data_IF_411099456066
#
_entry.id   IF_411099456066
#
_cell.length_a   1.000
_cell.length_b   1.000
_cell.length_c   1.000
_cell.angle_alpha   90.00
_cell.angle_beta   90.00
_cell.angle_gamma   90.00
#
_symmetry.space_group_name_H-M   'P 1'
#
loop_
_entity.id
_entity.type
_entity.pdbx_description
1 polymer ?
#
# COMPACT_ATOMS: atom_id res chain seq x y z
N UNK A 1 67.09 -44.03 17.56
CA UNK A 1 66.66 -43.26 16.86
C UNK A 1 65.39 -42.08 17.27
N UNK A 2 65.62 -40.89 17.09
CA UNK A 2 64.73 -39.99 17.66
C UNK A 2 63.32 -39.48 16.80
N UNK A 3 61.95 -39.60 17.31
CA UNK A 3 61.25 -38.72 17.24
C UNK A 3 60.75 -37.85 18.33
N UNK A 4 60.82 -36.63 17.62
CA UNK A 4 60.98 -35.63 18.24
C UNK A 4 59.00 -35.01 18.34
N UNK A 5 57.98 -35.34 19.56
CA UNK A 5 57.10 -34.69 19.28
C UNK A 5 57.17 -32.99 19.31
N UNK A 6 56.25 -32.75 18.46
CA UNK A 6 55.79 -30.73 18.70
C UNK A 6 54.28 -31.06 19.10
N UNK A 7 54.22 -30.22 20.35
CA UNK A 7 53.18 -29.51 20.89
C UNK A 7 52.55 -28.42 20.43
N UNK A 8 51.74 -28.61 20.05
CA UNK A 8 50.83 -27.55 19.42
C UNK A 8 50.12 -26.85 20.47
N UNK A 9 50.33 -25.42 21.07
CA UNK A 9 49.54 -24.30 22.06
C UNK A 9 48.33 -24.06 20.86
N UNK A 10 46.81 -24.25 21.68
CA UNK A 10 45.78 -23.53 20.84
C UNK A 10 45.78 -22.84 21.88
N UNK A 11 45.96 -21.46 21.22
CA UNK A 11 45.11 -19.94 21.89
C UNK A 11 43.53 -19.89 21.69
N UNK A 12 42.98 -19.98 22.81
CA UNK A 12 41.74 -19.30 23.01
C UNK A 12 41.55 -17.88 22.87
N UNK A 13 40.89 -17.49 21.52
CA UNK A 13 41.02 -16.08 21.76
C UNK A 13 39.09 -15.85 22.00
N UNK A 14 39.23 -15.32 23.59
CA UNK A 14 37.70 -15.11 23.98
C UNK A 14 37.54 -13.61 23.24
N UNK A 15 36.75 -14.00 22.08
CA UNK A 15 36.38 -12.43 21.62
C UNK A 15 34.57 -12.21 22.56
N UNK A 16 34.65 -10.93 23.11
CA UNK A 16 34.29 -10.50 23.59
C UNK A 16 33.15 -9.40 22.71
N UNK A 17 31.85 -10.10 22.27
CA UNK A 17 30.64 -9.51 21.81
C UNK A 17 30.03 -8.87 22.69
N UNK A 18 30.26 -7.55 22.23
CA UNK A 18 30.09 -6.19 22.63
C UNK A 18 28.60 -6.08 21.69
N UNK A 19 27.61 -6.56 21.64
CA UNK A 19 26.13 -6.30 21.50
C UNK A 19 25.82 -4.89 21.31
N UNK A 20 25.80 -4.09 20.64
CA UNK A 20 25.76 -2.54 20.76
C UNK A 20 24.19 -2.89 20.34
N UNK A 21 23.17 -2.66 21.44
CA UNK A 21 21.87 -2.33 21.25
C UNK A 21 21.55 -0.66 20.39
N UNK A 22 21.79 -1.08 19.27
CA UNK A 22 21.15 0.12 18.48
C UNK A 22 19.96 0.30 19.06
N UNK A 23 19.70 1.45 19.82
CA UNK A 23 18.12 1.84 19.83
C UNK A 23 17.44 2.63 18.46
N UNK A 24 16.42 1.84 18.20
CA UNK A 24 15.96 2.24 16.74
C UNK A 24 15.40 3.59 17.03
N UNK A 25 16.37 5.05 16.80
CA UNK A 25 15.91 6.45 17.21
C UNK A 25 15.44 6.32 15.55
N UNK A 26 14.22 6.43 15.21
CA UNK A 26 13.23 6.79 14.36
C UNK A 26 14.09 7.76 13.21
N UNK A 27 14.51 8.20 11.98
CA UNK A 27 15.62 8.70 11.41
C UNK A 27 14.05 10.08 11.45
N UNK A 28 14.19 10.94 12.17
CA UNK A 28 13.48 12.15 11.96
C UNK A 28 14.01 12.66 10.31
N UNK A 29 13.07 13.07 9.95
CA UNK A 29 13.60 13.22 8.11
C UNK A 29 13.73 15.00 8.78
N UNK A 30 14.90 15.39 8.54
CA UNK A 30 15.27 16.76 8.76
C UNK A 30 15.49 17.07 7.41
N UNK A 31 14.34 17.04 6.31
CA UNK A 31 14.04 17.47 5.09
C UNK A 31 12.58 17.72 4.40
N UNK A 32 12.15 18.38 3.49
CA UNK A 32 11.24 18.47 3.03
C UNK A 32 10.20 16.90 2.44
N UNK A 33 9.17 16.92 3.30
CA UNK A 33 8.44 15.21 2.62
C UNK A 33 8.87 15.03 1.59
N UNK A 34 8.95 13.87 1.12
CA UNK A 34 8.56 13.01 -0.15
C UNK A 34 7.12 13.27 -0.76
N UNK A 35 6.66 14.14 -1.83
CA UNK A 35 5.20 13.96 -2.11
C UNK A 35 5.09 13.02 -3.34
N UNK A 36 3.67 12.54 -3.03
CA UNK A 36 3.16 11.75 -3.91
C UNK A 36 2.07 11.73 -4.35
N UNK A 37 1.76 11.44 -5.68
CA UNK A 37 0.64 11.90 -5.94
C UNK A 37 -0.73 11.04 -6.54
N UNK A 38 -1.56 10.82 -6.86
CA UNK A 38 -2.74 9.95 -7.10
C UNK A 38 -3.57 11.15 -8.56
N UNK A 39 -3.60 9.32 -9.53
CA UNK A 39 -4.09 9.95 -10.68
C UNK A 39 -5.50 9.05 -10.24
N UNK A 40 -6.85 9.94 -10.39
CA UNK A 40 -7.60 9.59 -9.55
C UNK A 40 -8.92 9.29 -11.12
N UNK A 41 -8.36 9.74 -12.18
CA UNK A 41 -9.48 9.68 -12.96
C UNK A 41 -9.63 8.56 -14.16
N UNK A 42 -10.85 8.25 -13.90
CA UNK A 42 -11.39 6.96 -14.89
C UNK A 42 -10.78 7.47 -16.67
N UNK A 43 -11.40 8.57 -17.09
CA UNK A 43 -11.02 8.64 -18.26
C UNK A 43 -9.76 9.62 -18.58
N UNK A 44 -8.78 9.27 -19.03
CA UNK A 44 -7.54 9.68 -19.90
C UNK A 44 -7.54 10.28 -20.46
N UNK A 45 -8.03 11.31 -21.14
CA UNK A 45 -8.20 12.75 -21.60
C UNK A 45 -6.77 13.16 -21.68
N UNK A 46 -6.94 14.10 -22.65
CA UNK A 46 -5.38 15.14 -23.07
C UNK A 46 -5.11 15.58 -21.81
N UNK A 47 -6.00 16.41 -21.07
CA UNK A 47 -5.48 17.07 -19.74
C UNK A 47 -5.01 16.25 -18.86
N UNK A 48 -5.53 15.21 -18.87
CA UNK A 48 -4.26 14.46 -17.84
C UNK A 48 -3.80 13.58 -17.94
N UNK A 49 -2.80 13.39 -19.41
CA UNK A 49 -1.76 13.04 -20.14
C UNK A 49 -0.84 14.38 -20.27
N UNK A 50 -1.28 15.88 -20.23
CA UNK A 50 -0.31 16.72 -20.42
C UNK A 50 -0.03 17.12 -18.87
N UNK A 51 -0.62 16.65 -17.99
CA UNK A 51 -0.87 16.97 -16.28
C UNK A 51 0.55 16.12 -15.90
N UNK A 52 0.41 14.80 -16.14
CA UNK A 52 1.41 13.49 -15.99
C UNK A 52 2.74 14.13 -16.69
N UNK A 53 2.85 14.46 -17.91
CA UNK A 53 4.14 14.50 -18.72
C UNK A 53 4.66 16.31 -18.00
N UNK A 54 3.70 16.97 -17.86
CA UNK A 54 4.37 18.59 -17.16
C UNK A 54 4.79 18.43 -15.63
N UNK A 55 3.99 17.32 -14.86
CA UNK A 55 4.35 17.60 -13.18
C UNK A 55 4.63 16.25 -12.52
N UNK A 56 4.67 14.98 -13.14
CA UNK A 56 5.08 14.04 -12.78
C UNK A 56 6.57 14.04 -11.97
N UNK A 57 7.28 14.75 -12.77
CA UNK A 57 8.63 15.34 -12.28
C UNK A 57 8.99 15.89 -10.45
N UNK A 58 7.78 16.46 -9.70
CA UNK A 58 7.77 16.99 -8.94
C UNK A 58 7.21 16.21 -7.83
N UNK A 59 7.20 15.02 -7.99
CA UNK A 59 6.42 13.79 -7.26
C UNK A 59 7.38 12.77 -7.18
N UNK A 60 7.46 12.18 -6.01
CA UNK A 60 8.22 11.17 -5.71
C UNK A 60 7.81 10.00 -6.30
N UNK A 61 6.63 9.79 -6.74
CA UNK A 61 5.81 8.45 -7.15
C UNK A 61 4.50 9.38 -7.38
N UNK A 62 3.94 7.98 -8.46
CA UNK A 62 2.40 8.50 -8.86
C UNK A 62 1.48 7.02 -8.34
N UNK A 63 0.34 7.53 -8.01
CA UNK A 63 -0.52 5.84 -8.07
C UNK A 63 -1.73 5.91 -8.53
N UNK A 64 -1.46 5.46 -9.60
CA UNK A 64 -2.96 5.44 -10.63
C UNK A 64 -4.32 4.62 -10.43
N UNK A 65 -5.45 4.91 -10.21
CA UNK A 65 -6.38 4.14 -10.58
C UNK A 65 -6.71 2.96 -11.61
N UNK A 66 -6.57 2.18 -11.39
CA UNK A 66 -6.02 1.00 -12.46
C UNK A 66 -7.85 -0.26 -12.72
N UNK A 67 -8.35 -0.33 -11.27
CA UNK A 67 -9.55 -0.63 -11.57
C UNK A 67 -10.31 -0.53 -10.54
N UNK A 68 -11.68 -0.56 -10.57
CA UNK A 68 -12.87 -0.55 -9.33
C UNK A 68 -13.66 -2.17 -9.41
N UNK A 69 -14.02 -2.65 -7.58
CA UNK A 69 -14.34 -3.67 -7.98
C UNK A 69 -15.64 -3.02 -7.57
N UNK A 70 -17.23 -3.40 -7.68
CA UNK A 70 -18.36 -3.06 -6.92
C UNK A 70 -18.97 -4.59 -6.94
N UNK A 71 -20.54 -4.18 -6.37
CA UNK A 71 -20.95 -5.49 -6.17
C UNK A 71 -22.42 -5.32 -6.44
N UNK A 72 -23.35 -5.66 -7.34
CA UNK A 72 -24.67 -6.24 -7.70
C UNK A 72 -25.10 -7.03 -6.68
N UNK A 73 -25.97 -6.99 -5.84
CA UNK A 73 -26.04 -8.33 -5.30
C UNK A 73 -24.89 -8.66 -4.14
N UNK A 74 -24.86 -10.32 -5.07
CA UNK A 74 -23.95 -10.83 -4.50
C UNK A 74 -22.87 -10.79 -6.02
N UNK A 75 -23.22 -10.38 -6.99
CA UNK A 75 -21.99 -10.46 -8.16
C UNK A 75 -21.40 -9.15 -7.96
N UNK A 76 -20.09 -9.72 -8.50
CA UNK A 76 -18.55 -8.40 -8.41
C UNK A 76 -18.89 -7.52 -9.92
N UNK A 77 -18.88 -6.39 -10.48
CA UNK A 77 -18.51 -5.90 -11.44
C UNK A 77 -17.65 -5.32 -11.39
N UNK A 78 -16.10 -5.50 -12.47
CA UNK A 78 -15.13 -4.55 -12.35
C UNK A 78 -15.30 -3.49 -13.68
N UNK A 79 -14.63 -2.49 -13.13
CA UNK A 79 -14.57 -1.64 -13.70
C UNK A 79 -12.98 -1.46 -14.41
N UNK A 80 -12.79 -1.25 -15.36
CA UNK A 80 -11.45 -1.54 -15.84
C UNK A 80 -11.38 0.18 -16.18
N UNK A 81 -10.04 0.67 -15.55
CA UNK A 81 -9.74 1.91 -15.84
C UNK A 81 -8.21 2.09 -17.39
N UNK A 82 -8.65 2.65 -18.62
CA UNK A 82 -7.95 2.20 -19.80
C UNK A 82 -7.07 3.42 -19.39
N UNK A 83 -5.79 3.21 -18.86
CA UNK A 83 -4.46 3.44 -18.87
C UNK A 83 -3.68 3.58 -20.30
N UNK A 84 -3.27 5.27 -20.40
CA UNK A 84 -1.85 5.64 -21.09
C UNK A 84 -0.43 5.00 -20.88
N UNK A 85 -0.43 3.38 -21.13
CA UNK A 85 0.77 3.09 -20.53
C UNK A 85 2.07 3.98 -21.39
N UNK A 86 1.86 4.37 -22.56
CA UNK A 86 2.83 5.39 -23.02
C UNK A 86 3.17 6.23 -21.95
N UNK A 87 2.46 6.84 -21.54
CA UNK A 87 2.66 8.31 -21.03
C UNK A 87 3.09 7.70 -19.51
N UNK A 88 2.78 6.89 -18.94
CA UNK A 88 3.03 6.26 -17.70
C UNK A 88 4.77 5.64 -17.76
N UNK A 89 5.23 4.32 -18.66
CA UNK A 89 6.38 4.42 -18.81
C UNK A 89 7.34 5.22 -18.99
N UNK A 90 7.03 6.26 -19.82
CA UNK A 90 8.07 7.62 -19.69
C UNK A 90 7.74 8.72 -18.69
N UNK A 91 6.86 8.25 -17.54
CA UNK A 91 7.02 8.99 -16.37
C UNK A 91 8.00 9.11 -15.46
N UNK A 92 9.00 10.37 -15.30
CA UNK A 92 10.14 10.38 -14.37
C UNK A 92 9.96 10.01 -13.47
N UNK A 93 9.31 9.41 -12.58
CA UNK A 93 9.29 8.80 -11.41
C UNK A 93 8.75 7.54 -11.37
N UNK A 94 8.37 6.59 -10.13
CA UNK A 94 7.69 5.39 -9.98
C UNK A 94 6.28 5.44 -9.90
N UNK A 95 5.72 4.55 -10.85
CA UNK A 95 4.27 4.48 -10.78
C UNK A 95 3.85 3.10 -9.89
N UNK A 96 2.65 3.61 -8.92
CA UNK A 96 1.65 2.55 -8.07
C UNK A 96 0.66 2.27 -9.43
N UNK A 97 -0.21 0.97 -9.14
CA UNK A 97 -1.05 0.60 -9.03
C UNK A 97 -2.13 1.03 -8.42
N UNK A 98 -3.33 1.17 -8.42
CA UNK A 98 -4.61 1.50 -7.35
C UNK A 98 -5.60 0.47 -7.68
N UNK A 99 -6.35 -0.77 -6.69
CA UNK A 99 -7.23 -1.29 -6.96
C UNK A 99 -8.45 -1.03 -6.11
N UNK A 100 -9.23 -0.31 -6.48
CA UNK A 100 -10.29 -0.06 -5.38
C UNK A 100 -11.52 -0.78 -5.60
N UNK A 101 -11.89 -1.05 -4.16
CA UNK A 101 -12.66 -1.81 -3.68
C UNK A 101 -14.23 -1.27 -2.87
N UNK A 102 -15.45 -1.49 -3.75
CA UNK A 102 -16.63 -1.06 -2.99
C UNK A 102 -17.33 -1.75 -1.96
N UNK A 103 -18.02 -1.14 -0.90
CA UNK A 103 -18.77 -1.98 -0.17
C UNK A 103 -18.96 -2.85 -0.48
N UNK A 104 -18.70 -4.21 0.87
CA UNK A 104 -19.02 -5.36 -0.11
C UNK A 104 -19.84 -5.95 1.55
N UNK A 105 -20.72 -6.46 1.31
CA UNK A 105 -21.58 -7.19 1.84
C UNK A 105 -21.41 -8.72 2.37
N UNK A 106 -20.28 -9.44 1.54
CA UNK A 106 -20.06 -10.93 1.39
C UNK A 106 -19.07 -11.01 3.26
N UNK A 107 -19.27 -12.15 3.22
CA UNK A 107 -17.79 -12.28 4.41
C UNK A 107 -16.84 -12.65 3.88
N UNK A 108 -15.63 -11.80 4.48
CA UNK A 108 -14.12 -11.46 4.08
C UNK A 108 -13.46 -12.88 4.81
N UNK A 109 -12.95 -14.09 3.78
CA UNK A 109 -12.33 -15.24 4.48
C UNK A 109 -11.39 -15.64 3.59
N UNK A 110 -10.45 -16.49 4.30
CA UNK A 110 -9.06 -16.60 3.18
C UNK A 110 -9.48 -17.46 1.76
N UNK A 111 -10.28 -18.20 1.69
CA UNK A 111 -10.70 -19.00 0.37
C UNK A 111 -12.15 -18.77 -0.24
N UNK A 112 -12.83 -17.47 0.13
CA UNK A 112 -14.30 -17.26 -0.35
C UNK A 112 -14.27 -17.47 -1.74
N UNK A 113 -15.05 -17.25 -2.69
CA UNK A 113 -14.88 -16.97 -3.96
C UNK A 113 -14.70 -15.66 -4.47
N UNK A 114 -14.65 -14.33 -3.70
CA UNK A 114 -14.28 -13.13 -3.87
C UNK A 114 -12.80 -12.94 -3.65
N UNK A 115 -12.47 -13.57 -2.52
CA UNK A 115 -10.90 -13.48 -2.08
C UNK A 115 -10.45 -13.96 -3.62
N UNK A 116 -10.70 -15.16 -4.39
CA UNK A 116 -10.05 -15.71 -5.32
C UNK A 116 -10.55 -14.48 -6.57
N UNK A 117 -11.71 -14.22 -6.39
CA UNK A 117 -12.14 -13.38 -7.57
C UNK A 117 -10.96 -12.12 -7.12
N UNK A 118 -11.04 -11.29 -6.53
CA UNK A 118 -10.07 -9.97 -6.32
C UNK A 118 -8.54 -10.35 -6.28
N UNK A 119 -8.41 -11.47 -6.02
CA UNK A 119 -6.90 -12.04 -6.21
C UNK A 119 -6.52 -11.97 -7.55
N UNK A 120 -7.27 -12.53 -8.83
CA UNK A 120 -7.38 -12.54 -9.75
C UNK A 120 -7.40 -11.42 -10.80
N UNK A 121 -8.33 -10.71 -10.56
CA UNK A 121 -8.38 -9.01 -10.59
C UNK A 121 -7.02 -8.35 -10.40
N UNK A 122 -6.50 -8.26 -9.19
CA UNK A 122 -5.11 -7.82 -8.97
C UNK A 122 -4.15 -7.98 -9.88
N UNK A 123 -3.96 -9.57 -9.69
CA UNK A 123 -2.86 -10.39 -10.61
C UNK A 123 -2.86 -9.68 -12.35
N UNK A 124 -4.55 -9.49 -12.49
CA UNK A 124 -4.58 -9.21 -13.75
C UNK A 124 -4.35 -8.00 -14.30
N UNK A 125 -3.88 -6.78 -13.34
CA UNK A 125 -3.58 -5.43 -13.85
C UNK A 125 -1.92 -5.48 -13.45
N UNK A 126 -1.33 -6.26 -12.55
CA UNK A 126 -0.05 -5.86 -12.65
C UNK A 126 0.17 -7.17 -13.89
N UNK A 127 0.03 -7.99 -14.39
CA UNK A 127 0.18 -8.71 -15.80
C UNK A 127 0.15 -7.72 -17.05
N UNK A 128 -1.01 -7.03 -17.00
CA UNK A 128 -1.49 -5.76 -18.34
C UNK A 128 -0.25 -4.65 -18.26
N UNK A 129 0.11 -3.91 -16.93
CA UNK A 129 0.97 -3.05 -16.60
C UNK A 129 2.21 -3.82 -17.25
N UNK A 130 2.56 -4.75 -16.99
CA UNK A 130 3.74 -5.87 -17.36
C UNK A 130 3.94 -6.15 -18.74
N UNK A 131 2.71 -6.41 -19.57
CA UNK A 131 2.63 -6.59 -20.83
C UNK A 131 3.00 -5.46 -21.57
N UNK A 132 2.62 -3.84 -20.99
CA UNK A 132 3.02 -2.56 -21.49
C UNK A 132 4.73 -2.19 -20.93
N UNK A 133 4.93 -2.96 -20.64
CA UNK A 133 6.79 -2.84 -20.02
C UNK A 133 6.67 -1.44 -18.95
N UNK A 134 4.88 -1.42 -18.17
CA UNK A 134 5.37 -0.25 -16.71
C UNK A 134 5.65 -1.63 -15.78
N UNK A 135 6.88 -1.36 -14.90
CA UNK A 135 6.89 -2.03 -13.81
C UNK A 135 6.19 -1.58 -12.47
N UNK A 136 5.35 -2.26 -11.92
CA UNK A 136 4.39 -1.36 -11.04
C UNK A 136 5.41 -1.14 -9.81
N UNK A 137 5.15 -0.27 -9.25
CA UNK A 137 6.20 0.13 -7.61
C UNK A 137 5.69 -0.40 -6.55
N UNK A 138 4.25 -0.46 -6.60
CA UNK A 138 3.38 -1.42 -5.91
C UNK A 138 2.35 -1.40 -6.23
N UNK A 139 0.96 -2.14 -5.71
CA UNK A 139 -0.49 -2.43 -6.11
C UNK A 139 -0.75 -1.79 -4.73
N UNK A 140 -1.85 -1.00 -4.68
CA UNK A 140 -2.49 -0.12 -3.67
C UNK A 140 -3.82 -0.85 -3.44
N UNK A 141 -3.91 -1.19 -2.60
CA UNK A 141 -5.68 -2.06 -2.02
C UNK A 141 -6.37 -0.33 -1.48
N UNK A 142 -7.58 -0.14 -2.28
CA UNK A 142 -8.18 1.22 -1.20
C UNK A 142 -9.23 0.34 -1.35
N UNK A 143 -9.25 -0.02 0.09
CA UNK A 143 -11.08 -0.64 1.03
C UNK A 143 -11.03 -0.29 2.14
N UNK A 144 -12.69 1.23 2.28
CA UNK A 144 -12.90 1.24 3.42
C UNK A 144 -13.74 0.47 3.66
N UNK A 145 -13.26 -0.50 4.63
CA UNK A 145 -14.15 -1.79 5.55
C UNK A 145 -14.84 -1.07 7.06
N UNK A 146 -15.56 -2.37 7.78
CA UNK A 146 -15.64 -1.64 8.96
C UNK A 146 -15.14 -2.18 9.64
N UNK A 147 -14.61 -2.04 11.01
CA UNK A 147 -13.67 -2.69 11.57
C UNK A 147 -13.61 -4.03 12.18
N UNK A 148 -14.88 -4.63 12.34
CA UNK A 148 -15.54 -6.02 12.26
C UNK A 148 -14.72 -6.66 11.36
N UNK A 149 -14.63 -6.11 10.13
CA UNK A 149 -13.77 -6.99 8.74
C UNK A 149 -12.54 -6.88 8.92
N UNK A 150 -11.91 -6.38 9.40
CA UNK A 150 -10.23 -5.87 9.39
C UNK A 150 -9.45 -7.75 9.41
N UNK A 151 -9.81 -8.27 10.25
CA UNK A 151 -9.02 -9.68 9.91
C UNK A 151 -9.59 -10.42 8.71
N UNK A 152 -10.65 -10.38 8.15
CA UNK A 152 -10.99 -10.87 7.26
C UNK A 152 -10.23 -10.04 5.56
N UNK A 153 -9.95 -8.56 6.29
CA UNK A 153 -9.21 -7.60 4.71
C UNK A 153 -8.21 -8.25 4.73
N UNK A 154 -7.14 -8.90 6.06
CA UNK A 154 -5.82 -9.24 6.34
C UNK A 154 -5.52 -10.11 5.37
N UNK A 155 -6.71 -11.33 5.16
CA UNK A 155 -6.98 -12.43 4.26
C UNK A 155 -6.64 -12.45 3.03
N UNK A 156 -7.48 -10.90 2.54
CA UNK A 156 -7.57 -10.73 1.01
C UNK A 156 -6.35 -10.13 0.73
N UNK A 157 -5.25 -9.26 1.36
CA UNK A 157 -4.31 -8.64 1.55
C UNK A 157 -3.18 -9.93 1.32
N UNK A 158 -3.28 -11.01 2.28
CA UNK A 158 -2.41 -12.05 2.13
C UNK A 158 -2.22 -12.85 0.65
N UNK A 159 -3.98 -12.97 0.30
CA UNK A 159 -4.01 -13.49 -0.93
C UNK A 159 -3.69 -12.76 -2.35
N UNK A 160 -3.83 -11.13 -2.00
CA UNK A 160 -2.94 -10.32 -2.97
C UNK A 160 -1.87 -10.48 -3.27
N UNK A 161 -0.89 -10.73 -1.92
CA UNK A 161 0.15 -10.78 -1.72
C UNK A 161 1.16 -12.26 -2.69
N UNK A 162 0.41 -13.20 -2.51
CA UNK A 162 0.94 -14.30 -3.02
C UNK A 162 1.08 -13.97 -4.61
N UNK A 163 -0.33 -13.46 -4.90
CA UNK A 163 -0.69 -13.61 -6.51
C UNK A 163 -0.06 -12.79 -7.52
N UNK A 164 0.26 -11.28 -6.62
CA UNK A 164 1.16 -10.55 -7.47
C UNK A 164 2.59 -10.64 -7.19
N UNK A 165 3.04 -11.26 -6.36
CA UNK A 165 4.27 -11.21 -6.22
C UNK A 165 5.45 -11.18 -7.55
N UNK A 166 6.80 -10.92 -7.77
CA UNK A 166 6.95 -10.20 -6.53
C UNK A 166 6.63 -8.46 -6.18
N UNK A 167 5.37 -8.39 -7.01
CA UNK A 167 4.82 -6.86 -6.59
C UNK A 167 4.29 -6.39 -5.12
N UNK A 168 5.06 -5.54 -4.62
CA UNK A 168 4.90 -4.98 -3.20
C UNK A 168 2.81 -4.68 -3.13
N UNK A 169 2.27 -4.91 -1.75
CA UNK A 169 1.10 -4.96 -1.57
C UNK A 169 0.72 -3.94 -0.59
N UNK A 170 0.56 -2.63 -1.07
CA UNK A 170 0.03 -1.57 0.20
C UNK A 170 -1.58 -1.33 -0.20
N UNK A 171 -2.12 -0.94 1.25
CA UNK A 171 -3.23 -0.77 1.48
C UNK A 171 -3.57 1.20 2.16
N UNK A 172 -4.89 1.01 1.54
CA UNK A 172 -5.38 2.46 2.49
C UNK A 172 -6.13 2.37 3.53
N UNK A 173 -5.70 3.10 4.98
CA UNK A 173 -6.10 2.70 6.52
C UNK A 173 -6.63 3.71 6.85
N UNK A 174 -7.90 3.94 7.39
CA UNK A 174 -8.70 4.55 8.39
C UNK A 174 -8.14 4.90 9.44
N UNK A 175 -8.08 6.35 10.20
CA UNK A 175 -7.78 6.93 11.54
C UNK A 175 -8.59 5.74 12.27
N UNK A 176 -9.58 5.29 11.97
CA UNK A 176 -10.36 4.21 13.14
C UNK A 176 -10.14 3.39 13.60
N UNK A 177 -8.99 3.10 12.58
CA UNK A 177 -8.61 1.87 12.67
C UNK A 177 -7.45 1.24 13.54
N UNK A 178 -7.01 2.49 14.03
CA UNK A 178 -5.16 2.40 14.32
C UNK A 178 -5.21 2.00 15.50
N UNK A 179 -6.74 2.21 16.58
CA UNK A 179 -6.34 1.56 17.91
C UNK A 179 -6.66 -0.37 17.88
N UNK A 180 -7.05 -0.52 16.73
CA UNK A 180 -8.00 -1.74 16.97
C UNK A 180 -6.82 -2.81 17.12
N UNK A 181 -6.65 -4.27 17.47
CA UNK A 181 -5.94 -5.18 17.12
C UNK A 181 -5.89 -5.90 16.31
N UNK A 182 -6.82 -5.78 15.13
CA UNK A 182 -6.76 -6.24 14.23
C UNK A 182 -6.36 -5.96 12.87
N UNK A 183 -6.30 -4.25 13.32
CA UNK A 183 -5.52 -3.37 12.33
C UNK A 183 -3.45 -3.99 12.11
N UNK A 184 -3.37 -3.79 13.55
CA UNK A 184 -1.96 -3.81 13.77
C UNK A 184 -1.96 -4.95 12.84
N UNK A 185 -2.51 -6.66 13.10
CA UNK A 185 -2.17 -7.85 12.09
C UNK A 185 -2.32 -7.27 10.56
N UNK A 186 -3.48 -6.69 10.00
CA UNK A 186 -3.29 -6.41 8.93
C UNK A 186 -2.06 -5.46 8.31
N UNK A 187 -1.91 -4.47 9.26
CA UNK A 187 -0.71 -4.04 8.73
C UNK A 187 0.75 -4.77 8.20
N UNK A 188 0.76 -5.83 9.69
CA UNK A 188 1.88 -6.54 9.07
C UNK A 188 1.92 -7.52 8.03
N UNK A 189 0.71 -7.47 7.42
CA UNK A 189 0.25 -8.70 6.32
C UNK A 189 0.23 -7.72 5.44
N UNK A 190 0.44 -6.74 5.20
CA UNK A 190 0.68 -5.56 4.14
C UNK A 190 2.27 -5.27 4.23
N UNK A 191 2.69 -4.50 2.82
CA UNK A 191 4.10 -4.08 2.72
C UNK A 191 4.15 -2.69 3.20
N UNK A 192 2.76 -1.93 3.23
CA UNK A 192 2.79 -0.59 3.77
C UNK A 192 1.45 -0.13 3.75
N UNK A 193 1.02 0.77 4.14
CA UNK A 193 0.17 1.56 4.20
C UNK A 193 0.11 2.93 4.18
N UNK A 194 -1.39 3.67 3.51
CA UNK A 194 -1.52 4.94 3.09
C UNK A 194 -2.69 5.25 4.86
N UNK A 195 -2.35 6.41 5.44
CA UNK A 195 -3.68 6.74 6.12
C UNK A 195 -4.39 7.93 5.38
N UNK A 196 -5.17 7.73 5.58
CA UNK A 196 -6.15 8.70 5.19
C UNK A 196 -6.78 9.62 5.91
N UNK A 197 -6.15 10.91 5.90
CA UNK A 197 -6.55 11.75 7.15
C UNK A 197 -7.94 13.37 6.59
N UNK A 198 -7.88 12.66 4.97
CA UNK A 198 -9.08 13.65 4.88
C UNK A 198 -10.92 13.02 4.99
N UNK A 199 -11.60 14.02 5.18
CA UNK A 199 -12.79 13.60 4.71
C UNK A 199 -13.47 12.77 6.48
N UNK A 200 -12.52 13.49 7.33
CA UNK A 200 -12.78 12.30 8.69
C UNK A 200 -13.82 13.52 9.18
N UNK A 201 -14.53 14.45 9.09
CA UNK A 201 -15.99 14.71 9.59
C UNK A 201 -17.02 14.72 8.27
N UNK A 202 -18.21 14.27 9.03
CA UNK A 202 -19.25 14.18 8.05
C UNK A 202 -19.95 15.65 8.33
N UNK A 203 -20.33 15.97 7.08
CA UNK A 203 -21.36 17.33 7.61
C UNK A 203 -22.83 16.78 8.29
N UNK A 204 -23.47 17.70 9.22
CA UNK A 204 -24.56 17.07 9.75
C UNK A 204 -25.65 17.50 9.07
N UNK A 205 -25.71 18.37 8.01
CA UNK A 205 -26.95 18.95 7.22
C UNK A 205 -26.20 19.14 5.81
N UNK A 206 -26.82 18.95 4.68
CA UNK A 206 -26.21 19.39 3.52
C UNK A 206 -25.77 20.65 3.63
N UNK A 207 -26.36 21.89 3.93
CA UNK A 207 -25.92 23.52 3.73
C UNK A 207 -24.74 23.43 4.99
N UNK A 208 -24.25 22.58 5.88
CA UNK A 208 -23.20 22.95 6.80
C UNK A 208 -21.83 22.67 6.10
N UNK A 209 -20.93 23.94 6.61
CA UNK A 209 -19.76 23.95 5.72
C UNK A 209 -18.95 22.94 6.62
N UNK A 210 -18.01 22.38 5.58
CA UNK A 210 -17.27 21.47 5.99
C UNK A 210 -16.10 21.33 5.05
N UNK A 211 -15.40 20.72 6.21
CA UNK A 211 -13.89 20.83 5.34
C UNK A 211 -12.92 19.21 5.31
N UNK A 212 -12.36 19.00 3.76
CA UNK A 212 -11.84 18.20 3.41
C UNK A 212 -10.91 17.86 3.97
N UNK A 213 -9.93 18.06 5.00
CA UNK A 213 -8.91 18.33 5.58
C UNK A 213 -9.09 18.97 7.38
N UNK A 214 -8.84 18.41 8.46
CA UNK A 214 -8.94 18.86 9.64
C UNK A 214 -7.37 18.73 10.07
N UNK A 215 -6.64 19.44 10.21
CA UNK A 215 -5.26 19.61 10.01
C UNK A 215 -4.89 18.90 11.93
N UNK A 216 -5.48 19.37 12.50
CA UNK A 216 -5.57 18.84 13.67
C UNK A 216 -6.16 17.64 14.24
N UNK A 217 -7.03 17.08 13.61
CA UNK A 217 -7.24 15.99 13.55
C UNK A 217 -6.66 14.96 12.91
N UNK A 218 -6.08 15.43 11.39
CA UNK A 218 -5.11 15.33 10.89
C UNK A 218 -3.67 14.71 11.16
N UNK A 219 -3.82 15.32 12.06
CA UNK A 219 -1.98 15.50 12.90
C UNK A 219 -1.91 14.49 13.91
N UNK A 220 -2.97 14.65 15.12
CA UNK A 220 -3.54 13.36 16.08
C UNK A 220 -3.34 12.37 15.29
N UNK A 221 -3.79 11.94 13.85
CA UNK A 221 -4.02 10.45 13.48
C UNK A 221 -2.72 10.22 13.05
N UNK A 222 -1.84 10.94 12.48
CA UNK A 222 -0.49 10.46 11.81
C UNK A 222 0.52 10.69 13.16
N UNK A 223 0.19 11.40 14.49
CA UNK A 223 1.07 11.15 15.91
C UNK A 223 0.69 9.29 16.33
N UNK A 224 -0.65 9.19 16.47
CA UNK A 224 -1.02 7.46 16.78
C UNK A 224 -0.67 6.63 15.67
N UNK A 225 -0.44 6.71 14.53
CA UNK A 225 0.16 6.03 13.59
C UNK A 225 1.69 5.35 13.36
N UNK A 226 2.62 6.57 14.35
CA UNK A 226 3.83 6.63 14.13
C UNK A 226 4.28 5.20 15.53
#
# INVERSE_FOLDING_TARGET
MCARGAALLALCAAGIFLSSTRGSESPHAGGPLAHEAYVWQRVWNQPVRDAIKQHASQFAGLTVLNAEVSWKGEQPQVIRVPLDYSVLTNAPCPVGLALRIGPCAASVSANDTATVFLADVAASLVTEASSHRLVPRELQIDFDCAESKLDGYRAWVEAFRRKVAPVPVSITALPSWLEQPAFKRLAEAADGYVLQVHSLQRPRAYDAPFTLCDPAAARRAVERAA
#
